data_IF_384772957181
#
_entry.id   IF_384772957181
#
_cell.length_a   1.000
_cell.length_b   1.000
_cell.length_c   1.000
_cell.angle_alpha   90.00
_cell.angle_beta   90.00
_cell.angle_gamma   90.00
#
_symmetry.space_group_name_H-M   'P 1'
#
loop_
_entity.id
_entity.type
_entity.pdbx_description
1 polymer ?
#
# COMPACT_ATOMS: atom_id res chain seq x y z
N UNK A 1 38.25 15.26 37.12
CA UNK A 1 36.41 15.54 37.49
C UNK A 1 35.44 14.49 37.24
N UNK A 2 35.61 14.67 35.98
CA UNK A 2 34.48 13.66 35.41
C UNK A 2 34.99 11.96 35.22
N UNK A 3 36.31 11.36 35.50
CA UNK A 3 36.26 9.81 35.64
C UNK A 3 35.98 9.45 37.28
N UNK A 4 35.85 10.74 38.18
CA UNK A 4 35.59 10.24 39.37
C UNK A 4 33.99 10.25 39.84
N UNK A 5 33.59 10.89 39.14
CA UNK A 5 32.05 11.23 39.36
C UNK A 5 31.38 9.70 38.53
N UNK A 6 31.61 9.48 37.34
CA UNK A 6 31.72 7.73 37.27
C UNK A 6 31.78 6.80 38.31
N UNK A 7 32.95 7.14 38.74
CA UNK A 7 33.23 5.95 39.13
C UNK A 7 32.48 6.29 40.77
N UNK A 8 32.22 7.21 41.08
CA UNK A 8 31.23 6.95 42.13
C UNK A 8 29.18 6.47 42.20
N UNK A 9 28.83 7.09 41.06
CA UNK A 9 28.36 6.81 40.71
C UNK A 9 28.08 4.83 40.45
N UNK A 10 28.87 4.43 40.10
CA UNK A 10 28.81 3.07 39.84
C UNK A 10 29.05 2.24 40.62
N UNK A 11 29.79 3.17 42.12
CA UNK A 11 29.50 2.03 43.25
C UNK A 11 28.48 2.57 44.08
N UNK A 12 27.87 3.76 43.82
CA UNK A 12 26.32 3.92 43.91
C UNK A 12 25.13 2.88 43.51
N UNK A 13 25.15 2.62 42.33
CA UNK A 13 24.42 1.57 41.95
C UNK A 13 24.49 0.37 42.24
N UNK A 14 26.01 -0.37 42.43
CA UNK A 14 26.11 -1.65 43.17
C UNK A 14 25.78 -1.48 44.50
N UNK A 15 25.83 -0.71 45.79
CA UNK A 15 25.30 -0.69 46.81
C UNK A 15 23.99 -0.38 47.10
N UNK A 16 23.55 -0.20 46.29
CA UNK A 16 21.99 0.21 46.44
C UNK A 16 21.22 -0.68 45.51
N UNK A 17 21.84 -2.22 45.53
CA UNK A 17 21.35 -2.94 44.08
C UNK A 17 19.68 -2.81 43.99
N UNK A 18 18.50 -3.40 44.74
CA UNK A 18 17.53 -2.94 44.60
C UNK A 18 17.15 -1.55 44.26
N UNK A 19 17.14 -0.48 45.06
CA UNK A 19 16.78 0.51 44.29
C UNK A 19 17.05 1.22 42.83
N UNK A 20 18.70 1.05 42.54
CA UNK A 20 18.80 1.27 41.45
C UNK A 20 18.37 0.24 40.33
N UNK A 21 18.24 -1.18 40.71
CA UNK A 21 17.16 -1.85 39.90
C UNK A 21 15.59 -1.56 39.44
N UNK A 22 14.93 -1.04 40.65
CA UNK A 22 13.74 -0.49 40.50
C UNK A 22 13.81 0.89 39.30
N UNK A 23 14.61 1.87 39.25
CA UNK A 23 14.87 3.32 39.02
C UNK A 23 14.88 2.73 37.69
N UNK A 24 16.06 2.03 36.98
CA UNK A 24 16.76 1.09 35.90
C UNK A 24 15.83 0.95 35.19
N UNK A 25 15.08 0.21 35.62
CA UNK A 25 13.69 -0.76 34.93
C UNK A 25 12.67 0.14 34.95
N UNK A 26 12.49 1.10 35.58
CA UNK A 26 11.29 1.70 35.90
C UNK A 26 11.51 3.22 34.47
N UNK A 27 12.69 3.28 34.62
CA UNK A 27 13.03 4.36 33.26
C UNK A 27 13.25 3.75 32.04
N UNK A 28 13.90 2.07 31.78
CA UNK A 28 13.75 1.52 30.55
C UNK A 28 12.01 1.37 30.55
N UNK A 29 11.02 1.14 31.05
CA UNK A 29 10.32 0.78 30.89
C UNK A 29 8.86 1.81 30.29
N UNK A 30 9.99 2.98 31.30
CA UNK A 30 9.13 4.29 30.53
C UNK A 30 9.63 4.60 28.82
N UNK A 31 10.99 4.39 29.32
CA UNK A 31 11.45 5.25 27.29
C UNK A 31 10.83 3.49 26.28
N UNK A 32 11.00 3.04 26.93
CA UNK A 32 10.24 1.98 25.59
C UNK A 32 9.04 2.58 24.91
N UNK A 33 7.92 2.52 26.23
CA UNK A 33 6.85 3.32 26.14
C UNK A 33 7.02 3.98 24.81
N UNK A 34 7.22 5.59 25.75
CA UNK A 34 7.79 6.32 24.25
C UNK A 34 8.18 6.19 23.10
N UNK A 35 9.07 5.43 23.30
CA UNK A 35 9.72 4.88 21.88
C UNK A 35 8.97 4.24 20.94
N UNK A 36 7.91 3.50 21.32
CA UNK A 36 7.09 2.77 20.29
C UNK A 36 5.68 3.49 20.17
N UNK A 37 5.82 4.62 20.81
CA UNK A 37 4.53 6.37 20.46
C UNK A 37 5.47 6.74 19.60
N UNK A 38 6.26 7.20 19.68
CA UNK A 38 7.17 7.60 19.08
C UNK A 38 7.18 7.64 17.86
N UNK A 39 7.43 5.97 17.15
CA UNK A 39 7.59 4.99 16.49
C UNK A 39 6.56 4.88 15.39
N UNK A 40 5.23 4.67 16.55
CA UNK A 40 3.26 4.71 15.73
C UNK A 40 3.20 6.19 15.26
N UNK A 41 3.78 7.30 16.04
CA UNK A 41 3.26 8.53 15.52
C UNK A 41 4.25 8.42 14.45
N UNK A 42 5.25 8.25 14.36
CA UNK A 42 6.36 8.46 13.00
C UNK A 42 5.60 7.53 11.64
N UNK A 43 5.71 6.83 11.63
CA UNK A 43 4.41 5.83 10.61
C UNK A 43 3.24 5.89 10.39
N UNK A 44 2.17 6.92 11.29
CA UNK A 44 0.91 7.44 10.83
C UNK A 44 0.97 8.48 9.89
N UNK A 45 2.24 9.25 10.35
CA UNK A 45 2.19 10.85 10.05
C UNK A 45 3.30 10.87 8.37
N UNK A 46 3.57 9.86 8.73
CA UNK A 46 4.54 9.45 7.40
C UNK A 46 3.84 8.73 5.91
N UNK A 47 2.59 8.01 6.44
CA UNK A 47 2.19 6.71 5.91
C UNK A 47 1.40 8.09 4.38
N UNK A 48 1.29 7.22 3.27
CA UNK A 48 1.00 7.72 2.15
C UNK A 48 2.06 9.20 1.34
N UNK A 49 2.88 9.42 2.39
CA UNK A 49 3.86 10.78 2.25
C UNK A 49 4.83 10.73 0.82
N UNK A 50 4.47 9.42 0.21
CA UNK A 50 5.57 9.34 -1.08
C UNK A 50 4.54 9.69 -2.20
N UNK A 51 3.44 9.62 -2.09
CA UNK A 51 2.55 10.25 -3.24
C UNK A 51 2.43 11.68 -3.17
N UNK A 52 2.67 12.31 -4.09
CA UNK A 52 2.84 13.83 -4.89
C UNK A 52 1.80 14.41 -4.64
N UNK A 53 0.40 13.72 -4.05
CA UNK A 53 -0.97 14.49 -4.32
C UNK A 53 -1.47 13.94 -3.12
N UNK A 54 -0.97 13.78 -2.01
CA UNK A 54 -1.46 12.89 -0.61
C UNK A 54 -2.91 13.20 0.06
N UNK A 55 -2.09 15.10 0.25
CA UNK A 55 -3.27 15.50 0.63
C UNK A 55 -4.43 15.75 0.05
N UNK A 56 -5.02 15.53 -1.37
CA UNK A 56 -5.86 15.89 -2.15
C UNK A 56 -6.29 14.56 -2.35
N UNK A 57 -6.00 13.30 -1.94
CA UNK A 57 -6.30 12.01 -2.64
C UNK A 57 -7.41 11.55 -1.00
N UNK A 58 -8.51 11.12 -1.56
CA UNK A 58 -9.60 10.88 -0.35
C UNK A 58 -10.19 10.01 -0.45
N UNK A 59 -10.26 8.66 0.07
CA UNK A 59 -11.53 7.55 0.20
C UNK A 59 -12.84 8.22 0.27
N UNK A 60 -13.26 7.65 -0.75
CA UNK A 60 -15.20 8.01 -0.53
C UNK A 60 -15.59 6.80 0.64
N UNK A 61 -16.44 7.33 1.78
CA UNK A 61 -16.85 5.92 2.46
C UNK A 61 -18.67 6.45 2.48
N UNK A 62 -19.26 4.81 2.57
CA UNK A 62 -20.59 5.05 2.96
C UNK A 62 -21.07 5.35 4.27
N UNK A 63 -21.74 5.94 4.99
CA UNK A 63 -22.87 6.02 5.95
C UNK A 63 -23.77 5.59 6.45
N UNK A 64 -24.39 4.46 6.77
CA UNK A 64 -25.67 3.79 6.64
C UNK A 64 -26.41 3.75 8.19
N UNK A 65 -27.29 3.95 8.58
CA UNK A 65 -28.16 4.05 9.96
C UNK A 65 -29.16 2.83 9.90
N UNK A 66 -28.65 1.76 10.93
CA UNK A 66 -29.00 0.78 10.67
C UNK A 66 -29.88 0.14 12.40
N UNK A 67 -30.89 0.09 12.45
CA UNK A 67 -31.43 0.16 14.01
C UNK A 67 -30.83 1.21 15.19
N UNK A 68 -30.86 2.14 14.77
CA UNK A 68 -30.54 3.39 15.65
C UNK A 68 -28.65 3.90 15.50
N UNK A 69 -28.55 2.50 15.34
CA UNK A 69 -26.80 2.79 15.36
C UNK A 69 -26.42 3.43 13.96
N UNK A 70 -25.44 4.36 13.63
CA UNK A 70 -24.87 4.75 12.32
C UNK A 70 -22.88 3.56 12.31
N UNK A 71 -23.47 3.06 10.89
CA UNK A 71 -22.09 2.29 10.83
C UNK A 71 -21.26 2.92 9.46
N UNK A 72 -19.97 3.04 9.56
CA UNK A 72 -19.40 3.46 8.47
C UNK A 72 -18.80 2.30 7.39
N UNK A 73 -18.64 2.37 5.94
CA UNK A 73 -17.74 1.14 5.58
C UNK A 73 -17.43 1.94 4.09
N UNK A 74 -16.40 1.19 3.66
CA UNK A 74 -15.73 1.17 2.49
C UNK A 74 -16.56 0.99 1.01
N UNK A 75 -17.63 -0.29 1.66
CA UNK A 75 -18.11 -1.06 0.19
C UNK A 75 -19.13 0.32 -0.25
N UNK A 76 -18.85 0.22 -1.48
CA UNK A 76 -19.74 1.12 -2.34
C UNK A 76 -20.24 0.78 -3.16
N UNK A 77 -21.96 1.03 -3.28
CA UNK A 77 -22.56 0.87 -4.58
C UNK A 77 -21.55 0.86 -6.08
N UNK A 78 -21.66 0.01 -6.84
CA UNK A 78 -21.11 0.34 -8.40
C UNK A 78 -20.79 1.27 -8.53
N UNK A 79 -21.93 1.85 -9.35
CA UNK A 79 -22.20 2.93 -9.93
C UNK A 79 -21.60 5.01 -9.62
N UNK A 80 -21.63 4.45 -8.38
CA UNK A 80 -20.88 6.12 -7.48
C UNK A 80 -19.85 6.81 -8.12
N UNK A 81 -18.97 5.52 -8.71
CA UNK A 81 -17.64 6.55 -9.24
C UNK A 81 -18.20 7.10 -10.16
N UNK A 82 -19.03 6.67 -11.40
CA UNK A 82 -19.71 7.68 -12.75
C UNK A 82 -20.66 9.04 -12.19
N UNK A 83 -21.56 7.96 -10.83
CA UNK A 83 -21.88 9.62 -10.50
C UNK A 83 -21.37 10.57 -10.09
N UNK A 84 -20.38 10.39 -8.74
CA UNK A 84 -19.53 11.33 -8.49
C UNK A 84 -18.58 12.19 -9.80
N UNK A 85 -18.05 11.64 -11.15
CA UNK A 85 -17.98 12.21 -12.15
C UNK A 85 -18.56 13.29 -12.83
N UNK A 86 -19.85 12.21 -12.97
CA UNK A 86 -21.13 13.39 -13.72
C UNK A 86 -21.86 14.38 -12.93
N UNK A 87 -21.90 14.06 -11.41
CA UNK A 87 -22.43 15.41 -10.78
C UNK A 87 -21.68 16.23 -9.93
N UNK A 88 -20.72 15.91 -9.33
CA UNK A 88 -19.56 16.74 -8.64
C UNK A 88 -18.37 17.31 -9.18
N UNK A 89 -18.16 18.22 -9.82
CA UNK A 89 -16.94 18.72 -10.90
C UNK A 89 -15.78 19.07 -9.89
N UNK A 90 -16.01 18.93 -8.87
CA UNK A 90 -14.95 19.04 -7.78
C UNK A 90 -14.03 18.28 -7.50
N UNK A 91 -14.66 17.31 -7.59
CA UNK A 91 -13.93 15.84 -8.02
C UNK A 91 -13.30 15.52 -9.65
N UNK A 92 -11.47 16.26 -9.17
CA UNK A 92 -11.11 16.41 -10.57
C UNK A 92 -10.75 14.89 -11.64
N UNK A 93 -10.74 13.64 -10.13
CA UNK A 93 -10.58 12.52 -10.70
C UNK A 93 -10.94 11.80 -9.81
N UNK A 94 -11.41 10.62 -10.19
CA UNK A 94 -11.79 9.16 -9.81
C UNK A 94 -11.83 8.16 -10.09
N UNK A 95 -11.19 7.11 -8.85
CA UNK A 95 -10.35 5.87 -9.31
C UNK A 95 -11.38 4.88 -8.49
N UNK A 96 -12.41 4.03 -9.09
CA UNK A 96 -12.46 2.68 -8.78
C UNK A 96 -11.58 1.85 -8.31
N UNK A 97 -11.41 1.15 -6.80
CA UNK A 97 -10.62 0.16 -6.56
C UNK A 97 -11.23 -0.73 -6.05
N UNK A 98 -11.21 -2.28 -6.45
CA UNK A 98 -11.48 -3.24 -5.80
C UNK A 98 -11.10 -2.98 -3.62
N UNK A 99 -11.00 -4.64 -3.26
CA UNK A 99 -10.45 -4.69 -1.90
C UNK A 99 -8.88 -5.41 -1.78
N UNK A 100 -8.42 -5.82 -3.18
CA UNK A 100 -7.12 -6.72 -3.46
C UNK A 100 -7.63 -8.36 -3.17
N UNK A 101 -6.40 -8.70 -4.14
CA UNK A 101 -7.05 -10.06 -4.06
C UNK A 101 -5.58 -10.82 -4.62
N UNK A 102 -5.32 -12.07 -3.88
CA UNK A 102 -4.47 -12.88 -4.46
C UNK A 102 -4.45 -13.65 -5.65
N UNK A 103 -3.80 -13.44 -6.53
CA UNK A 103 -4.46 -14.12 -7.98
C UNK A 103 -3.13 -14.90 -8.38
N UNK A 104 -3.01 -16.12 -8.78
CA UNK A 104 -1.66 -16.94 -9.53
C UNK A 104 -1.52 -16.23 -10.64
N UNK A 105 -0.11 -15.78 -10.80
CA UNK A 105 0.42 -15.22 -12.12
C UNK A 105 1.24 -16.42 -12.72
N UNK A 106 0.93 -16.34 -14.16
CA UNK A 106 1.86 -17.90 -14.64
C UNK A 106 2.56 -17.55 -15.66
N UNK A 107 3.78 -17.72 -16.26
CA UNK A 107 4.42 -17.42 -17.19
C UNK A 107 5.06 -18.80 -17.70
N UNK A 108 4.81 -19.60 -18.68
CA UNK A 108 5.44 -20.22 -18.79
C UNK A 108 5.39 -21.52 -18.08
N UNK A 109 6.07 -22.16 -17.16
CA UNK A 109 6.36 -23.10 -16.07
C UNK A 109 6.47 -21.89 -14.39
N UNK A 110 6.62 -20.91 -14.61
CA UNK A 110 6.63 -20.57 -13.33
C UNK A 110 5.17 -20.50 -13.07
N UNK A 111 4.65 -20.75 -11.62
CA UNK A 111 3.45 -19.91 -11.24
C UNK A 111 3.86 -19.51 -9.65
N UNK A 112 3.22 -18.15 -9.42
CA UNK A 112 3.60 -17.69 -8.54
C UNK A 112 2.24 -16.87 -8.20
N UNK A 113 2.24 -16.62 -6.28
CA UNK A 113 0.80 -16.04 -6.22
C UNK A 113 1.19 -14.84 -5.67
N UNK A 114 0.26 -13.58 -6.57
CA UNK A 114 0.60 -11.99 -5.47
C UNK A 114 -0.54 -11.39 -5.36
N UNK A 115 -0.47 -10.24 -4.58
CA UNK A 115 -1.51 -9.39 -4.08
C UNK A 115 -1.80 -8.13 -5.36
N UNK A 116 -3.04 -8.22 -5.32
CA UNK A 116 -2.86 -6.84 -6.74
C UNK A 116 -3.94 -6.64 -6.11
N UNK A 117 -4.99 -5.28 -7.33
CA UNK A 117 -5.79 -4.53 -7.31
C UNK A 117 -6.28 -4.41 -8.99
N UNK A 118 -7.59 -4.53 -8.52
CA UNK A 118 -8.50 -3.73 -9.85
C UNK A 118 -8.37 -2.25 -9.69
N UNK A 119 -8.23 -1.53 -10.69
CA UNK A 119 -8.05 -0.11 -10.53
C UNK A 119 -8.62 0.73 -11.42
N UNK A 120 -8.86 2.00 -11.29
CA UNK A 120 -9.32 2.96 -12.17
C UNK A 120 -8.00 3.26 -12.98
N UNK A 121 -8.65 3.84 -14.08
CA UNK A 121 -6.90 4.15 -14.98
C UNK A 121 -6.50 5.86 -14.36
N UNK A 122 -7.26 6.46 -13.72
CA UNK A 122 -7.08 7.90 -13.53
C UNK A 122 -6.17 7.89 -12.12
N UNK A 123 -6.28 6.38 -11.95
CA UNK A 123 -5.21 5.74 -9.90
C UNK A 123 -3.70 6.22 -10.64
N UNK A 124 -3.13 5.88 -11.80
CA UNK A 124 -1.86 6.82 -12.52
C UNK A 124 -1.56 7.77 -11.69
N UNK A 125 -2.23 8.80 -11.99
CA UNK A 125 -1.97 9.80 -12.18
C UNK A 125 -2.20 10.38 -10.38
N UNK A 126 -3.22 10.11 -9.73
CA UNK A 126 -4.09 10.34 -8.32
C UNK A 126 -2.59 10.03 -7.61
N UNK A 127 -2.05 8.49 -7.62
CA UNK A 127 -1.03 7.86 -6.71
C UNK A 127 -0.12 7.93 -7.53
N UNK A 128 0.34 9.54 -8.40
CA UNK A 128 1.62 9.65 -8.87
C UNK A 128 2.64 8.53 -9.33
N UNK A 129 2.20 7.66 -9.99
CA UNK A 129 2.62 6.60 -9.89
C UNK A 129 3.68 6.32 -10.75
N UNK A 130 4.99 6.27 -10.54
CA UNK A 130 6.48 6.05 -11.15
C UNK A 130 6.52 5.13 -12.24
N UNK A 131 5.86 5.03 -13.66
CA UNK A 131 6.43 3.96 -14.37
C UNK A 131 8.25 4.55 -14.86
N UNK A 132 8.94 3.19 -14.63
CA UNK A 132 9.54 2.12 -14.62
C UNK A 132 10.44 1.94 -16.01
N UNK A 133 9.10 1.37 -16.60
CA UNK A 133 9.70 1.00 -18.02
C UNK A 133 8.05 0.72 -18.40
N UNK A 134 8.26 1.01 -19.89
CA UNK A 134 6.60 0.43 -20.71
C UNK A 134 5.69 1.81 -20.94
N UNK A 135 4.32 1.93 -21.23
CA UNK A 135 3.22 2.66 -21.17
C UNK A 135 2.69 3.69 -20.40
N UNK A 136 3.19 5.07 -20.58
CA UNK A 136 2.84 6.01 -19.77
C UNK A 136 1.27 5.76 -19.41
N UNK A 137 0.24 5.43 -20.26
CA UNK A 137 -0.92 5.04 -20.02
C UNK A 137 -1.30 3.39 -20.27
N UNK A 138 -0.70 2.73 -18.75
CA UNK A 138 -0.90 1.27 -19.01
C UNK A 138 -2.23 0.56 -18.78
N UNK A 139 -3.26 1.55 -18.92
CA UNK A 139 -4.76 0.80 -18.22
C UNK A 139 -5.87 0.87 -19.40
N UNK A 140 -4.63 1.43 -20.42
CA UNK A 140 -6.08 1.75 -22.15
C UNK A 140 -6.27 0.60 -22.40
N UNK A 141 -5.75 -0.55 -22.23
CA UNK A 141 -5.86 -1.96 -23.33
C UNK A 141 -6.72 -2.49 -21.58
N UNK A 142 -8.23 -3.59 -21.73
CA UNK A 142 -8.40 -3.86 -20.49
C UNK A 142 -7.60 -5.57 -20.08
N UNK A 143 -7.46 -6.05 -21.27
CA UNK A 143 -6.81 -7.29 -20.86
C UNK A 143 -4.95 -7.12 -20.78
N UNK A 144 -4.81 -5.70 -19.34
CA UNK A 144 -3.40 -5.43 -19.38
C UNK A 144 -2.98 -5.42 -17.79
N UNK A 145 -1.79 -5.62 -17.82
CA UNK A 145 -1.77 -5.92 -16.16
C UNK A 145 0.30 -4.83 -16.24
N UNK A 146 -0.12 -4.26 -15.20
CA UNK A 146 1.04 -3.68 -14.63
C UNK A 146 1.73 -4.47 -13.60
N UNK A 147 3.30 -4.63 -13.29
CA UNK A 147 3.64 -5.21 -12.29
C UNK A 147 5.11 -4.31 -11.83
N UNK A 148 4.86 -4.99 -10.31
CA UNK A 148 6.12 -4.38 -9.42
C UNK A 148 7.03 -5.12 -9.95
N UNK A 149 8.32 -4.08 -10.14
CA UNK A 149 9.99 -4.56 -10.21
C UNK A 149 10.00 -6.07 -9.97
N UNK A 150 9.52 -6.43 -8.67
CA UNK A 150 9.96 -7.50 -7.83
C UNK A 150 9.23 -8.67 -8.15
N UNK A 151 7.96 -7.80 -8.96
CA UNK A 151 6.67 -9.37 -9.54
C UNK A 151 7.58 -9.75 -10.98
N UNK A 152 7.88 -8.37 -11.43
CA UNK A 152 8.78 -8.92 -12.66
C UNK A 152 10.22 -9.40 -13.22
N UNK A 153 10.80 -9.22 -12.30
CA UNK A 153 11.90 -10.35 -11.88
C UNK A 153 11.57 -11.49 -11.89
N UNK A 154 10.70 -12.17 -10.14
CA UNK A 154 10.13 -13.06 -10.02
C UNK A 154 9.54 -14.07 -11.37
N UNK A 155 8.99 -13.01 -12.12
CA UNK A 155 8.13 -13.93 -13.32
C UNK A 155 8.73 -14.06 -14.62
N UNK A 156 10.09 -13.11 -14.61
CA UNK A 156 10.95 -12.78 -16.26
C UNK A 156 12.31 -13.50 -16.01
N UNK A 157 12.91 -12.94 -14.79
CA UNK A 157 14.24 -13.15 -14.00
C UNK A 157 15.45 -12.27 -14.85
N UNK A 158 15.90 -11.58 -15.98
CA UNK A 158 16.64 -10.97 -16.86
C UNK A 158 15.81 -10.47 -17.58
N UNK A 159 14.40 -10.74 -18.52
CA UNK A 159 14.29 -10.63 -19.47
C UNK A 159 12.96 -9.50 -19.31
N UNK A 160 13.05 -8.64 -20.59
CA UNK A 160 12.31 -7.67 -20.62
C UNK A 160 10.70 -7.89 -20.57
N UNK A 161 9.84 -7.70 -19.37
CA UNK A 161 8.81 -8.23 -19.33
C UNK A 161 7.58 -7.73 -19.90
N UNK A 162 7.81 -5.65 -20.64
CA UNK A 162 6.82 -5.47 -21.22
C UNK A 162 6.07 -5.84 -22.30
N UNK A 163 5.33 -6.14 -22.80
CA UNK A 163 4.40 -6.85 -23.89
C UNK A 163 4.56 -8.14 -23.94
N UNK A 164 5.18 -9.03 -23.06
CA UNK A 164 4.73 -10.34 -22.84
C UNK A 164 3.35 -10.29 -22.49
N UNK A 165 2.99 -11.86 -21.82
CA UNK A 165 1.74 -12.12 -22.04
C UNK A 165 1.65 -12.83 -20.04
N UNK A 166 1.45 -12.54 -19.24
CA UNK A 166 1.25 -13.82 -18.05
C UNK A 166 -0.50 -13.74 -17.89
N UNK A 167 -0.56 -14.82 -17.27
CA UNK A 167 -1.78 -16.19 -17.43
C UNK A 167 -2.12 -15.92 -15.95
N UNK A 168 -3.70 -15.29 -15.57
CA UNK A 168 -3.85 -15.33 -14.31
C UNK A 168 -4.99 -16.08 -13.84
N UNK A 169 -4.65 -16.55 -12.77
CA UNK A 169 -5.38 -17.92 -12.36
C UNK A 169 -5.47 -19.12 -13.61
N UNK A 170 -4.86 -19.28 -14.46
CA UNK A 170 -4.76 -20.21 -15.24
C UNK A 170 -5.91 -20.16 -16.21
N UNK A 171 -6.66 -18.72 -16.43
CA UNK A 171 -7.78 -18.55 -17.19
C UNK A 171 -7.40 -17.24 -18.16
N UNK A 172 -6.78 -16.30 -17.75
CA UNK A 172 -7.10 -14.84 -18.10
C UNK A 172 -5.93 -14.68 -18.67
N UNK A 173 -5.04 -14.21 -20.07
CA UNK A 173 -4.23 -13.89 -20.55
C UNK A 173 -4.43 -12.31 -20.39
N UNK A 174 -2.97 -11.55 -19.63
CA UNK A 174 -3.10 -10.20 -19.67
C UNK A 174 -1.64 -9.93 -20.51
N UNK A 175 -1.44 -8.62 -21.10
CA UNK A 175 -0.41 -8.48 -21.20
C UNK A 175 0.04 -7.68 -20.45
N UNK A 176 1.32 -7.56 -19.80
CA UNK A 176 2.35 -6.55 -19.61
C UNK A 176 2.45 -5.38 -19.82
N UNK A 177 1.80 -4.29 -19.49
CA UNK A 177 1.58 -2.70 -20.17
C UNK A 177 3.02 -1.70 -19.31
N UNK A 178 3.60 -2.09 -18.29
CA UNK A 178 4.10 -1.22 -17.78
C UNK A 178 4.58 -2.01 -16.11
N UNK A 179 6.30 -1.23 -15.61
CA UNK A 179 6.61 -1.62 -14.45
C UNK A 179 6.59 -0.73 -13.60
N UNK A 180 6.10 -1.05 -12.10
CA UNK A 180 6.50 0.23 -11.04
C UNK A 180 7.02 -0.13 -10.06
N UNK A 181 7.57 0.51 -9.34
CA UNK A 181 8.57 0.04 -8.29
C UNK A 181 7.70 -0.63 -7.45
N UNK A 182 7.83 -1.25 -6.50
CA UNK A 182 7.42 -1.64 -4.92
C UNK A 182 6.63 -0.58 -4.14
N UNK A 183 5.73 -0.47 -3.47
CA UNK A 183 5.19 0.86 -2.86
C UNK A 183 5.93 -0.01 -1.43
N UNK A 184 5.97 1.30 -0.87
CA UNK A 184 7.00 1.31 0.30
C UNK A 184 5.95 1.00 1.20
N UNK A 185 6.58 0.78 2.78
CA UNK A 185 5.57 -0.08 3.50
C UNK A 185 4.88 0.82 4.26
N UNK A 186 4.93 2.30 4.02
CA UNK A 186 4.21 3.68 4.45
C UNK A 186 3.12 3.70 4.06
N UNK A 187 2.94 2.71 2.54
CA UNK A 187 1.98 2.94 1.47
C UNK A 187 0.91 2.33 2.21
N UNK A 188 -0.67 3.27 1.80
CA UNK A 188 -1.96 2.20 2.39
C UNK A 188 -2.51 1.55 1.10
N UNK A 189 -2.06 1.59 0.05
CA UNK A 189 -2.02 1.11 -1.11
C UNK A 189 -0.91 -0.14 -1.23
N UNK A 190 -1.31 -0.82 -1.31
CA UNK A 190 0.02 -2.19 -1.26
C UNK A 190 -0.58 -3.03 -2.38
N UNK A 191 0.33 -3.41 -2.74
CA UNK A 191 0.15 -4.08 -4.52
C UNK A 191 1.25 -4.96 -4.98
N UNK A 192 1.44 -5.97 -5.87
CA UNK A 192 2.53 -6.79 -6.39
C UNK A 192 2.43 -6.42 -8.01
N UNK A 193 0.78 -6.31 -8.43
CA UNK A 193 0.16 -6.19 -9.60
C UNK A 193 -1.07 -5.21 -9.47
N UNK A 194 -1.18 -4.67 -11.06
CA UNK A 194 -2.54 -4.05 -11.15
C UNK A 194 -3.08 -4.02 -12.27
N UNK A 195 -3.96 -4.34 -12.15
CA UNK A 195 -4.96 -4.29 -13.34
C UNK A 195 -6.05 -3.40 -13.57
N UNK A 196 -6.40 -3.14 -14.82
CA UNK A 196 -7.55 -2.03 -15.12
C UNK A 196 -9.02 -2.50 -14.71
N UNK A 197 -9.56 -1.68 -14.16
CA UNK A 197 -11.18 -1.36 -13.64
C UNK A 197 -12.02 -2.25 -14.64
N UNK A 198 -11.89 -1.79 -15.53
CA UNK A 198 -12.45 -2.14 -17.26
C UNK A 198 -12.71 -3.65 -17.03
N UNK A 199 -11.53 -4.42 -16.93
CA UNK A 199 -11.13 -5.84 -16.44
C UNK A 199 -12.31 -6.33 -15.54
N UNK A 200 -12.28 -5.76 -14.52
CA UNK A 200 -13.25 -6.65 -13.54
C UNK A 200 -14.77 -6.17 -14.03
N UNK A 201 -15.31 -5.23 -14.61
CA UNK A 201 -16.35 -4.80 -15.29
C UNK A 201 -16.90 -5.72 -16.34
N UNK A 202 -15.76 -6.42 -16.91
CA UNK A 202 -16.57 -7.61 -17.83
C UNK A 202 -16.40 -8.85 -17.14
N UNK A 203 -15.63 -9.16 -16.02
CA UNK A 203 -15.31 -10.52 -15.55
C UNK A 203 -16.35 -10.96 -14.62
N UNK A 204 -17.10 -9.51 -13.68
CA UNK A 204 -17.78 -9.56 -13.02
C UNK A 204 -19.04 -8.57 -13.23
N UNK A 205 -19.84 -8.60 -14.10
CA UNK A 205 -21.32 -7.45 -14.80
C UNK A 205 -21.83 -7.65 -13.82
#
# INVERSE_FOLDING_TARGET
MVKNFFKIAWRNLIKNKVYSLINIVGLAAGMAVAMIIGLWIYDEVTTNSHFKNYDSVYQVMMHQSFDGKRYSQQALPYPIGEELKAKYPDFKKVAMCDWGQKHSLIVGEKKISKFGHFIGEQAVDMFTLKILDGDKNPFREPYSIVLTDETAVALFASENPVGKIVKMDNSTDLKVTAIVPKPPKTSSLKYDYLIPWTLNEKINP
#
